data_IF_460876836063
#
_entry.id   IF_460876836063
#
_cell.length_a   1.000
_cell.length_b   1.000
_cell.length_c   1.000
_cell.angle_alpha   90.00
_cell.angle_beta   90.00
_cell.angle_gamma   90.00
#
_symmetry.space_group_name_H-M   'P 1'
#
loop_
_entity.id
_entity.type
_entity.pdbx_description
1 polymer ?
#
# COMPACT_ATOMS: atom_id res chain seq x y z
N UNK A 1 -26.92 6.87 -16.00
CA UNK A 1 -25.66 7.14 -16.49
C UNK A 1 -24.94 6.33 -16.44
N UNK A 2 -23.84 5.71 -16.94
CA UNK A 2 -23.23 4.87 -16.44
C UNK A 2 -21.85 5.60 -16.16
N UNK A 3 -22.11 5.55 -14.22
CA UNK A 3 -20.30 6.13 -13.80
C UNK A 3 -19.30 5.01 -14.23
N UNK A 4 -18.28 5.61 -15.29
CA UNK A 4 -17.00 5.40 -15.35
C UNK A 4 -16.69 5.66 -13.94
N UNK A 5 -16.41 3.93 -13.63
CA UNK A 5 -15.41 3.94 -12.05
C UNK A 5 -14.10 4.14 -12.29
N UNK A 6 -13.93 5.12 -11.40
CA UNK A 6 -12.62 5.71 -12.05
C UNK A 6 -11.83 4.53 -11.14
N UNK A 7 -10.99 4.04 -11.99
CA UNK A 7 -9.82 3.25 -11.40
C UNK A 7 -8.84 3.65 -10.94
N UNK A 8 -9.16 3.27 -9.28
CA UNK A 8 -8.20 4.10 -8.20
C UNK A 8 -7.10 3.26 -8.17
N UNK A 9 -5.21 3.91 -8.49
CA UNK A 9 -4.05 3.04 -8.63
C UNK A 9 -3.78 3.26 -7.01
N UNK A 10 -2.83 2.24 -6.39
CA UNK A 10 -2.03 2.22 -5.34
C UNK A 10 -1.09 3.67 -5.93
N UNK A 11 -0.60 4.41 -6.71
CA UNK A 11 0.06 5.52 -7.01
C UNK A 11 -0.66 7.08 -6.83
N UNK A 12 -1.26 6.41 -6.70
CA UNK A 12 -2.69 7.73 -6.73
C UNK A 12 -3.19 8.17 -5.25
N UNK A 13 -2.54 7.36 -3.86
CA UNK A 13 -3.07 7.27 -2.89
C UNK A 13 -1.86 8.27 -1.87
N UNK A 14 -2.20 8.96 -1.62
CA UNK A 14 -1.25 10.11 -0.99
C UNK A 14 -0.65 9.33 0.14
N UNK A 15 0.63 9.52 0.88
CA UNK A 15 1.30 8.79 1.92
C UNK A 15 1.69 9.77 2.73
N UNK A 16 1.69 9.16 3.83
CA UNK A 16 2.45 9.59 5.77
C UNK A 16 3.61 8.83 5.59
N UNK A 17 4.40 9.46 6.21
CA UNK A 17 5.67 8.38 6.91
C UNK A 17 5.44 9.03 8.66
N UNK A 18 5.31 7.43 9.34
CA UNK A 18 4.84 7.32 10.44
C UNK A 18 5.86 6.65 11.38
N UNK A 19 6.13 6.53 12.33
CA UNK A 19 7.21 6.10 12.99
C UNK A 19 6.51 4.96 13.97
N UNK A 20 6.55 3.77 13.44
CA UNK A 20 6.49 2.31 14.25
C UNK A 20 7.11 2.42 15.37
N UNK A 21 6.13 1.38 16.65
CA UNK A 21 6.63 1.13 17.90
C UNK A 21 7.86 0.50 18.03
N UNK A 22 8.42 0.45 16.80
CA UNK A 22 10.03 -0.15 16.78
C UNK A 22 11.26 0.83 16.82
N UNK A 23 10.77 1.92 16.39
CA UNK A 23 11.36 3.02 16.17
C UNK A 23 11.77 3.05 14.68
N UNK A 24 11.40 2.02 13.59
CA UNK A 24 11.54 2.39 12.19
C UNK A 24 10.32 3.80 11.74
N UNK A 25 11.11 3.93 10.65
CA UNK A 25 9.94 4.61 9.85
C UNK A 25 9.39 4.32 8.70
N UNK A 26 7.81 4.03 8.72
CA UNK A 26 7.29 3.34 7.81
C UNK A 26 6.78 4.12 7.24
N UNK A 27 6.47 4.01 5.84
CA UNK A 27 5.55 4.61 4.87
C UNK A 27 4.28 4.28 4.85
N UNK A 28 3.03 4.68 4.94
CA UNK A 28 1.78 4.51 4.95
C UNK A 28 0.78 5.05 4.04
N UNK A 29 -0.10 4.40 3.39
CA UNK A 29 -0.83 5.06 2.53
C UNK A 29 -2.20 5.65 3.57
N UNK A 30 -2.69 6.76 3.10
CA UNK A 30 -3.98 7.29 3.58
C UNK A 30 -5.33 7.34 2.97
N UNK A 31 -6.02 6.99 3.09
CA UNK A 31 -7.80 6.84 2.86
C UNK A 31 -8.18 7.78 3.56
N UNK A 32 -8.77 8.83 2.98
CA UNK A 32 -9.76 10.02 3.30
C UNK A 32 -11.25 8.50 3.43
N UNK A 33 -11.41 8.78 4.57
CA UNK A 33 -12.96 8.25 5.25
C UNK A 33 -14.16 9.12 4.63
N UNK A 34 -14.08 10.18 3.90
CA UNK A 34 -15.63 10.89 3.13
C UNK A 34 -15.13 10.62 2.05
N UNK A 35 -14.11 10.36 0.96
CA UNK A 35 -13.71 9.46 -0.06
C UNK A 35 -15.26 9.03 -1.00
N UNK A 36 -15.38 9.24 -1.92
CA UNK A 36 -16.58 8.92 -2.49
C UNK A 36 -15.96 7.47 -3.21
N UNK A 37 -14.58 7.57 -3.36
CA UNK A 37 -14.43 6.14 -4.03
C UNK A 37 -13.50 5.32 -2.85
N UNK A 38 -14.29 5.33 -1.51
CA UNK A 38 -13.47 4.85 -0.26
C UNK A 38 -13.19 3.42 -0.79
N UNK A 39 -14.25 2.34 -0.90
CA UNK A 39 -14.06 1.11 -1.56
C UNK A 39 -12.88 0.62 -2.32
N UNK A 40 -12.36 1.77 -3.16
CA UNK A 40 -11.31 1.55 -4.19
C UNK A 40 -10.36 2.04 -3.29
N UNK A 41 -10.05 2.67 -2.96
CA UNK A 41 -8.90 3.35 -2.31
C UNK A 41 -8.43 2.69 -1.36
N UNK A 42 -9.40 2.05 -0.28
CA UNK A 42 -8.81 1.15 0.71
C UNK A 42 -8.20 -0.30 -0.27
N UNK A 43 -8.79 -1.02 -1.32
CA UNK A 43 -8.63 -2.11 -1.87
C UNK A 43 -7.13 -1.81 -2.72
N UNK A 44 -6.91 -0.40 -2.83
CA UNK A 44 -5.71 -0.35 -3.63
C UNK A 44 -4.75 -0.18 -2.61
N UNK A 45 -4.74 0.21 -1.42
CA UNK A 45 -3.98 0.62 -0.44
C UNK A 45 -3.48 -1.03 -0.14
N UNK A 46 -4.36 -1.61 0.53
CA UNK A 46 -4.05 -3.42 0.65
C UNK A 46 -3.14 -4.18 -0.34
N UNK A 47 -3.92 -4.08 -1.44
CA UNK A 47 -2.95 -4.35 -2.82
C UNK A 47 -1.50 -3.86 -2.90
N UNK A 48 -1.05 -2.79 -2.74
CA UNK A 48 -0.01 -1.69 -2.72
C UNK A 48 1.28 -2.44 -1.18
N UNK A 49 0.35 -3.22 0.00
CA UNK A 49 0.90 -3.39 1.02
C UNK A 49 1.13 -5.20 0.94
N UNK A 50 0.27 -5.39 0.39
CA UNK A 50 0.40 -7.21 0.14
C UNK A 50 2.00 -7.11 -1.10
N UNK A 51 2.09 -6.23 -2.27
CA UNK A 51 3.07 -6.25 -2.89
C UNK A 51 4.35 -6.17 -2.18
N UNK A 52 4.36 -4.88 -1.26
CA UNK A 52 5.80 -4.80 -0.49
C UNK A 52 6.03 -5.57 0.35
N UNK A 53 4.96 -6.78 0.77
CA UNK A 53 5.53 -7.80 1.87
C UNK A 53 5.70 -9.23 0.72
N UNK A 54 5.69 -9.43 -0.06
CA UNK A 54 6.12 -10.17 -0.95
C UNK A 54 7.16 -9.87 -1.50
N UNK A 55 7.47 -8.74 -2.13
CA UNK A 55 8.79 -8.14 -2.25
C UNK A 55 9.74 -8.41 -1.04
N UNK A 56 9.60 -7.83 -0.05
CA UNK A 56 10.54 -8.29 0.89
C UNK A 56 11.02 -9.22 1.38
N UNK A 57 9.75 -10.60 1.16
CA UNK A 57 9.65 -12.00 1.68
C UNK A 57 10.62 -12.57 0.52
N UNK A 58 10.66 -12.18 -1.22
CA UNK A 58 11.54 -12.59 -2.06
C UNK A 58 12.77 -11.88 -1.87
N UNK A 59 13.46 -11.11 -1.55
CA UNK A 59 14.59 -10.29 -1.05
C UNK A 59 15.55 -10.96 0.39
N UNK A 60 14.58 -11.74 1.72
CA UNK A 60 15.04 -12.01 2.01
C UNK A 60 15.33 -13.75 1.74
N UNK A 61 14.53 -14.68 1.09
CA UNK A 61 15.42 -15.71 0.36
C UNK A 61 15.86 -15.80 -0.41
N UNK A 62 16.23 -14.51 -0.90
CA UNK A 62 17.92 -14.34 -1.88
C UNK A 62 18.64 -14.05 -1.33
N UNK A 63 18.33 -13.60 -0.50
CA UNK A 63 20.05 -13.30 0.86
C UNK A 63 20.02 -14.78 1.42
N UNK A 64 19.29 -15.74 2.11
CA UNK A 64 19.41 -16.37 2.52
C UNK A 64 20.07 -17.38 1.69
N UNK A 65 19.62 -17.91 0.25
CA UNK A 65 20.04 -18.80 -0.81
C UNK A 65 21.84 -18.55 -1.34
N UNK A 66 21.97 -17.09 -0.98
CA UNK A 66 23.31 -15.72 -1.17
C UNK A 66 24.65 -16.42 0.38
N UNK A 67 23.87 -16.81 0.77
CA UNK A 67 24.64 -17.47 2.48
C UNK A 67 25.27 -18.94 2.45
#
# INVERSE_FOLDING_TARGET
MATQLKTVRPSDLPTKRVRAPDGTVVQMKVVQSDSETLAEDLLAAFRSNVRRIKAEQRKRRAEQDAS
#
